data_IF_164879180285
#
_entry.id   IF_164879180285
#
_cell.length_a   1.000
_cell.length_b   1.000
_cell.length_c   1.000
_cell.angle_alpha   90.00
_cell.angle_beta   90.00
_cell.angle_gamma   90.00
#
_symmetry.space_group_name_H-M   'P 1'
#
loop_
_entity.id
_entity.type
_entity.pdbx_description
1 polymer ?
#
# COMPACT_ATOMS: atom_id res chain seq x y z
N UNK A 1 -46.40 -6.62 4.53
CA UNK A 1 -45.00 -7.17 4.85
C UNK A 1 -44.00 -5.64 4.77
N UNK A 2 -43.64 -5.49 5.86
CA UNK A 2 -43.36 -4.17 6.03
C UNK A 2 -41.48 -4.81 6.06
N UNK A 3 -40.99 -4.28 5.01
CA UNK A 3 -39.54 -4.49 4.61
C UNK A 3 -38.97 -3.66 6.09
N UNK A 4 -37.91 -4.39 7.20
CA UNK A 4 -37.28 -3.94 8.00
C UNK A 4 -36.03 -3.20 7.16
N UNK A 5 -35.66 -2.11 6.64
CA UNK A 5 -34.70 -1.39 6.61
C UNK A 5 -33.72 -1.53 7.70
N UNK A 6 -32.84 -2.91 7.20
CA UNK A 6 -32.16 -3.11 8.50
C UNK A 6 -31.25 -1.80 8.67
N UNK A 7 -30.54 -1.59 9.92
CA UNK A 7 -29.68 -0.14 10.22
C UNK A 7 -28.13 -0.82 9.71
N UNK A 8 -28.20 -0.48 8.51
CA UNK A 8 -26.60 -0.52 8.31
C UNK A 8 -25.97 0.50 9.30
N UNK A 9 -25.22 -0.32 10.19
CA UNK A 9 -24.09 -0.23 11.07
C UNK A 9 -23.42 0.88 10.00
N UNK A 10 -22.75 2.02 10.51
CA UNK A 10 -21.99 2.46 10.12
C UNK A 10 -20.60 2.17 10.14
N UNK A 11 -19.76 2.61 9.65
CA UNK A 11 -18.20 2.20 9.56
C UNK A 11 -17.48 2.29 10.08
N UNK A 12 -18.08 3.27 11.45
CA UNK A 12 -17.41 3.77 12.06
C UNK A 12 -17.83 3.00 13.63
N UNK A 13 -19.12 2.14 13.66
CA UNK A 13 -19.48 1.43 14.58
C UNK A 13 -18.95 0.04 14.51
N UNK A 14 -18.64 -0.27 13.15
CA UNK A 14 -17.71 -1.89 13.29
C UNK A 14 -16.13 -1.65 13.42
N UNK A 15 -15.74 -0.32 13.81
CA UNK A 15 -14.34 -0.55 14.35
C UNK A 15 -14.17 -0.91 15.71
N UNK A 16 -12.62 -1.44 16.21
CA UNK A 16 -12.46 -1.15 17.50
C UNK A 16 -12.13 -0.20 18.29
N UNK A 17 -11.88 -0.19 19.52
CA UNK A 17 -11.19 0.69 19.88
C UNK A 17 -12.73 2.00 20.41
N UNK A 18 -11.86 2.69 21.49
CA UNK A 18 -12.53 4.16 21.75
C UNK A 18 -12.84 5.33 20.72
N UNK A 19 -13.72 5.92 20.44
CA UNK A 19 -14.04 6.88 19.28
C UNK A 19 -12.38 7.94 19.01
N UNK A 20 -11.90 8.14 19.66
CA UNK A 20 -10.55 8.89 19.01
C UNK A 20 -9.46 7.38 18.32
N UNK A 21 -9.68 6.23 18.79
CA UNK A 21 -8.88 5.41 18.02
C UNK A 21 -10.35 5.36 16.74
N UNK A 22 -11.11 4.88 16.87
CA UNK A 22 -12.02 4.85 15.23
C UNK A 22 -11.90 6.16 14.48
N UNK A 23 -11.92 7.23 15.18
CA UNK A 23 -11.78 8.51 13.86
C UNK A 23 -10.18 8.25 13.58
N UNK A 24 -8.89 7.42 14.24
CA UNK A 24 -7.38 7.21 13.69
C UNK A 24 -7.50 6.19 12.77
N UNK A 25 -8.28 5.40 12.95
CA UNK A 25 -8.56 4.05 11.76
C UNK A 25 -9.30 4.80 10.71
N UNK A 26 -9.95 5.45 10.69
CA UNK A 26 -10.91 5.64 9.73
C UNK A 26 -9.97 6.74 9.08
N UNK A 27 -9.38 7.73 9.37
CA UNK A 27 -8.34 8.62 8.75
C UNK A 27 -7.36 8.01 7.84
N UNK A 28 -6.72 7.07 8.62
CA UNK A 28 -5.38 5.92 8.12
C UNK A 28 -6.09 5.24 6.77
N UNK A 29 -7.47 4.28 7.09
CA UNK A 29 -8.22 3.80 5.89
C UNK A 29 -8.43 4.52 4.78
N UNK A 30 -8.61 6.07 5.18
CA UNK A 30 -8.87 6.43 4.26
C UNK A 30 -7.33 7.60 3.17
N UNK A 31 -6.12 7.77 4.05
CA UNK A 31 -5.35 7.74 3.26
C UNK A 31 -4.52 6.60 2.69
N UNK A 32 -4.63 5.36 3.32
CA UNK A 32 -4.34 4.18 2.13
C UNK A 32 -4.85 4.37 0.98
N UNK A 33 -5.94 4.55 1.25
CA UNK A 33 -6.97 4.15 0.24
C UNK A 33 -7.04 5.18 -0.98
N UNK A 34 -6.76 6.65 -0.74
CA UNK A 34 -6.01 7.19 -1.18
C UNK A 34 -4.53 7.34 -2.47
N UNK A 35 -3.84 6.81 -1.48
CA UNK A 35 -1.98 6.85 -1.45
C UNK A 35 -2.03 5.45 -2.45
N UNK A 36 -2.42 4.67 -1.92
CA UNK A 36 -2.63 3.02 -3.09
C UNK A 36 -3.03 3.14 -4.48
N UNK A 37 -2.63 2.67 -5.68
CA UNK A 37 -2.68 2.42 -6.72
C UNK A 37 -4.39 2.40 -7.48
N UNK A 38 -5.38 2.20 -8.37
CA UNK A 38 -6.47 2.01 -8.48
C UNK A 38 -7.61 3.21 -7.88
N UNK A 39 -9.24 2.58 -8.32
CA UNK A 39 -10.21 3.77 -8.06
C UNK A 39 -10.42 4.24 -6.57
N UNK A 40 -10.36 5.40 -6.27
CA UNK A 40 -10.37 5.97 -5.44
C UNK A 40 -12.37 5.96 -4.82
N UNK A 41 -12.81 5.28 -4.01
CA UNK A 41 -14.24 5.04 -3.56
C UNK A 41 -14.40 5.54 -2.19
N UNK A 42 -15.10 6.93 -1.98
CA UNK A 42 -15.09 6.95 -0.47
C UNK A 42 -17.35 7.63 -0.68
N UNK A 43 -17.73 6.67 0.46
CA UNK A 43 -19.35 7.06 0.45
C UNK A 43 -19.45 8.05 1.36
N UNK A 44 -20.16 9.32 1.45
CA UNK A 44 -20.41 10.29 2.08
C UNK A 44 -21.01 9.96 3.40
N UNK A 45 -20.68 10.15 4.35
CA UNK A 45 -21.26 10.04 5.43
C UNK A 45 -22.24 11.50 5.71
N UNK A 46 -23.39 11.66 6.09
CA UNK A 46 -24.12 12.99 6.60
C UNK A 46 -24.16 13.62 7.41
N UNK A 47 -23.21 12.36 8.29
CA UNK A 47 -23.43 13.27 9.62
C UNK A 47 -21.34 13.00 10.12
N UNK A 48 -21.22 13.03 8.98
CA UNK A 48 -19.38 13.30 9.41
C UNK A 48 -19.02 14.26 9.92
N UNK A 49 -17.73 14.04 11.22
CA UNK A 49 -17.55 15.41 12.32
C UNK A 49 -16.74 16.01 11.18
N UNK A 50 -16.72 17.62 11.54
CA UNK A 50 -16.08 18.84 11.00
C UNK A 50 -14.73 18.51 10.94
N UNK A 51 -13.59 17.76 11.89
CA UNK A 51 -12.76 17.54 11.61
C UNK A 51 -12.49 16.34 10.88
N UNK A 52 -13.37 15.60 10.24
CA UNK A 52 -12.90 14.50 9.04
C UNK A 52 -13.40 15.33 7.55
N UNK A 53 -14.29 15.90 7.43
CA UNK A 53 -14.35 16.86 6.56
C UNK A 53 -13.26 17.49 5.81
N UNK A 54 -12.39 18.78 7.24
CA UNK A 54 -11.19 19.17 6.62
C UNK A 54 -10.31 17.88 6.50
N UNK A 55 -10.29 16.76 6.58
CA UNK A 55 -9.20 15.74 6.48
C UNK A 55 -9.41 15.67 5.06
N UNK A 56 -10.83 14.84 4.83
CA UNK A 56 -10.48 14.37 3.48
C UNK A 56 -10.70 15.65 2.49
N UNK A 57 -10.70 16.74 2.91
CA UNK A 57 -10.65 18.15 1.88
C UNK A 57 -8.91 18.07 1.84
N UNK A 58 -8.55 17.82 2.50
CA UNK A 58 -6.80 18.27 2.27
C UNK A 58 -6.08 16.58 1.64
N UNK A 59 -6.77 15.64 1.54
CA UNK A 59 -6.52 14.37 1.21
C UNK A 59 -6.58 14.52 -0.03
N UNK A 60 -7.75 15.41 -0.31
CA UNK A 60 -8.03 15.44 -2.26
C UNK A 60 -7.34 16.03 -2.40
N UNK A 61 -6.86 17.45 -1.81
CA UNK A 61 -6.14 18.75 -2.10
C UNK A 61 -5.08 17.99 -2.44
N UNK A 62 -4.00 16.95 -1.71
CA UNK A 62 -2.86 17.07 -1.78
C UNK A 62 -2.78 15.50 -2.72
N UNK A 63 -3.86 14.87 -3.08
CA UNK A 63 -3.77 13.63 -4.34
C UNK A 63 -3.50 14.78 -5.21
N UNK A 64 -4.42 16.01 -5.84
CA UNK A 64 -4.63 16.72 -6.96
C UNK A 64 -3.24 17.16 -7.28
N UNK A 65 -3.06 17.54 -6.04
CA UNK A 65 -1.03 18.51 -5.97
C UNK A 65 -0.05 17.65 -6.37
N UNK A 66 -0.48 16.17 -6.36
CA UNK A 66 0.65 14.97 -6.57
C UNK A 66 0.32 14.58 -7.82
N UNK A 67 1.09 14.42 -9.06
CA UNK A 67 0.94 13.57 -10.29
C UNK A 67 1.14 12.11 -9.90
N UNK A 68 2.16 12.02 -8.84
CA UNK A 68 3.07 10.68 -8.71
C UNK A 68 1.56 9.89 -8.17
N UNK A 69 0.28 10.12 -7.67
CA UNK A 69 -0.59 9.39 -6.91
C UNK A 69 -1.83 9.08 -8.21
N UNK A 70 -1.69 9.75 -9.76
CA UNK A 70 -2.43 9.21 -10.02
C UNK A 70 -2.01 8.82 -12.02
N UNK A 71 -0.68 9.80 -12.07
CA UNK A 71 -0.38 9.60 -13.67
C UNK A 71 0.35 8.58 -14.50
N UNK A 72 1.04 7.52 -13.22
CA UNK A 72 1.07 6.09 -13.77
C UNK A 72 0.07 5.33 -13.22
N UNK A 73 -0.99 5.38 -12.31
CA UNK A 73 -1.79 4.19 -11.39
C UNK A 73 -2.21 3.03 -12.40
N UNK A 74 -1.96 3.07 -13.65
CA UNK A 74 -2.29 1.40 -14.13
C UNK A 74 -0.91 0.90 -14.69
N UNK A 75 0.49 1.22 -14.34
CA UNK A 75 1.47 0.69 -14.79
C UNK A 75 2.24 0.78 -13.64
N UNK A 76 3.01 -0.51 -14.02
CA UNK A 76 3.97 -1.33 -13.02
C UNK A 76 4.97 -0.39 -12.54
N UNK A 77 5.90 0.60 -13.20
CA UNK A 77 6.63 2.03 -12.93
C UNK A 77 6.30 2.45 -11.89
N UNK A 78 4.42 2.72 -11.52
CA UNK A 78 4.16 4.00 -11.08
C UNK A 78 3.97 3.91 -9.30
N UNK A 79 4.39 2.55 -8.91
CA UNK A 79 4.04 1.95 -7.62
C UNK A 79 5.44 0.80 -7.01
N UNK A 80 5.92 1.31 -5.84
CA UNK A 80 6.81 0.47 -5.76
C UNK A 80 6.84 0.14 -3.92
N UNK A 81 6.66 -0.85 -3.48
CA UNK A 81 6.38 -1.13 -2.20
C UNK A 81 8.17 -1.22 -1.75
N UNK A 82 8.08 -0.61 -0.32
CA UNK A 82 9.42 -0.32 0.56
C UNK A 82 9.83 -1.32 1.79
N UNK A 83 8.25 -1.68 2.29
CA UNK A 83 8.22 -2.47 3.28
C UNK A 83 7.26 -2.95 3.27
N UNK A 84 7.36 -3.87 3.00
CA UNK A 84 5.87 -4.80 3.18
C UNK A 84 5.40 -6.39 4.33
N UNK A 85 6.45 -6.51 4.49
CA UNK A 85 7.02 -7.99 5.30
C UNK A 85 7.53 -7.61 6.43
N UNK A 86 7.36 -6.51 7.22
CA UNK A 86 7.53 -6.58 8.88
C UNK A 86 6.31 -6.03 9.69
N UNK A 87 5.20 -7.62 9.40
CA UNK A 87 4.08 -7.77 9.61
C UNK A 87 3.91 -7.78 11.46
N UNK A 88 5.11 -7.90 11.92
CA UNK A 88 4.71 -7.57 13.57
C UNK A 88 4.63 -6.47 14.06
N UNK A 89 5.20 -5.58 13.39
CA UNK A 89 5.28 -3.89 13.64
C UNK A 89 3.84 -3.65 13.03
N UNK A 90 3.12 -4.02 12.05
CA UNK A 90 2.19 -3.47 11.12
C UNK A 90 2.49 -1.91 10.91
N UNK A 91 3.63 -1.74 10.15
CA UNK A 91 3.52 -1.15 9.21
C UNK A 91 3.97 -1.40 7.99
N UNK A 92 3.79 -0.82 6.74
CA UNK A 92 4.00 -0.90 5.50
C UNK A 92 4.49 0.29 4.98
N UNK A 93 5.44 0.23 4.33
CA UNK A 93 5.43 1.34 3.65
C UNK A 93 5.75 1.45 1.91
N UNK A 94 5.50 2.44 1.02
CA UNK A 94 5.44 2.01 -0.63
C UNK A 94 5.65 3.66 -1.08
N UNK A 95 5.97 3.49 -2.46
CA UNK A 95 6.26 4.78 -3.37
C UNK A 95 5.43 5.29 -4.07
N UNK A 96 4.85 5.93 -4.44
CA UNK A 96 3.89 6.51 -6.06
C UNK A 96 5.40 7.22 -6.62
N UNK A 97 5.47 7.25 -7.98
CA UNK A 97 6.38 7.73 -9.04
C UNK A 97 5.59 8.03 -10.14
N UNK A 98 6.42 9.14 -10.92
CA UNK A 98 6.09 9.72 -12.40
C UNK A 98 7.45 8.84 -12.67
N UNK A 99 7.64 9.16 -14.10
CA UNK A 99 8.86 9.36 -14.71
C UNK A 99 10.27 10.28 -14.01
N UNK A 100 10.06 11.43 -13.26
CA UNK A 100 10.34 12.63 -12.55
C UNK A 100 11.10 11.94 -11.59
N UNK A 101 12.10 11.66 -10.62
CA UNK A 101 12.45 11.13 -9.58
C UNK A 101 12.27 12.64 -8.27
N UNK A 102 12.23 13.22 -8.95
CA UNK A 102 11.85 14.58 -7.52
C UNK A 102 10.53 14.46 -7.76
N UNK A 103 9.18 14.10 -8.04
CA UNK A 103 7.97 13.76 -8.23
C UNK A 103 7.66 12.75 -6.87
N UNK A 104 8.50 11.98 -6.70
CA UNK A 104 8.06 10.57 -5.97
C UNK A 104 7.77 10.76 -4.31
N UNK A 105 6.75 10.57 -4.19
CA UNK A 105 5.77 10.37 -2.62
C UNK A 105 6.40 9.21 -2.11
N UNK A 106 6.68 9.05 -1.17
CA UNK A 106 6.55 7.81 0.00
C UNK A 106 6.00 8.02 1.08
N UNK A 107 4.89 6.69 0.95
CA UNK A 107 3.77 6.90 1.60
C UNK A 107 4.29 5.82 3.29
N UNK A 108 3.86 5.76 4.36
CA UNK A 108 4.67 5.21 5.81
C UNK A 108 3.12 4.96 6.60
N UNK A 109 2.35 3.90 6.98
CA UNK A 109 1.46 3.82 7.44
C UNK A 109 1.73 2.36 8.45
N UNK A 110 1.37 3.01 9.52
CA UNK A 110 1.15 2.63 10.51
C UNK A 110 -0.10 1.95 11.31
N UNK A 111 -0.55 0.85 11.16
CA UNK A 111 -1.83 0.31 11.11
C UNK A 111 -1.85 -0.44 12.92
N UNK A 112 -0.70 -0.19 13.86
CA UNK A 112 -0.41 -0.40 15.03
C UNK A 112 -1.52 0.94 15.95
N UNK A 113 -2.05 0.38 17.12
CA UNK A 113 -2.23 1.17 18.07
C UNK A 113 -1.01 1.96 19.03
N UNK A 114 0.39 1.47 18.40
CA UNK A 114 1.77 2.24 19.05
C UNK A 114 2.01 3.38 18.15
N UNK A 115 2.27 4.56 18.63
CA UNK A 115 2.83 5.50 17.62
C UNK A 115 4.39 4.93 18.33
N UNK A 116 5.69 5.25 16.86
CA UNK A 116 6.61 5.41 16.95
C UNK A 116 7.58 6.61 16.67
N UNK A 117 8.38 7.19 17.70
CA UNK A 117 9.16 8.36 17.58
C UNK A 117 10.62 7.91 16.92
N UNK A 118 11.28 6.88 16.77
CA UNK A 118 12.45 6.80 15.55
C UNK A 118 12.57 6.12 14.53
N UNK A 119 11.34 5.62 14.11
CA UNK A 119 11.31 4.91 12.78
C UNK A 119 12.20 4.92 11.59
N UNK A 120 12.84 3.41 11.20
CA UNK A 120 13.96 4.31 10.09
C UNK A 120 13.15 3.14 9.15
N UNK A 121 13.16 4.11 7.98
CA UNK A 121 12.52 3.56 6.44
C UNK A 121 13.15 3.77 4.95
N UNK A 122 14.02 2.84 4.86
CA UNK A 122 14.52 2.44 3.22
C UNK A 122 13.74 3.86 2.49
N UNK A 123 14.99 4.80 1.75
CA UNK A 123 14.40 5.49 0.84
C UNK A 123 15.09 5.10 -0.70
N UNK A 124 14.92 5.39 -1.80
CA UNK A 124 15.54 5.30 -2.99
C UNK A 124 16.64 5.73 -3.59
N UNK A 125 16.67 6.87 -2.70
CA UNK A 125 18.08 8.04 -3.34
C UNK A 125 18.48 8.73 -2.02
N UNK A 126 19.86 9.33 -2.05
CA UNK A 126 20.46 10.33 -1.49
C UNK A 126 19.52 11.88 -1.22
N UNK A 127 18.87 12.54 -0.11
CA UNK A 127 18.36 13.66 -0.65
C UNK A 127 17.44 14.16 0.71
N UNK A 128 16.91 14.91 0.80
CA UNK A 128 15.60 15.18 1.74
C UNK A 128 14.38 15.61 1.62
N UNK A 129 13.77 14.86 2.76
CA UNK A 129 12.29 14.35 2.53
C UNK A 129 11.35 14.80 3.64
N UNK A 130 10.14 15.79 2.93
CA UNK A 130 9.70 16.70 3.47
C UNK A 130 8.19 16.50 4.05
N UNK A 131 7.49 15.91 4.76
CA UNK A 131 6.42 15.40 5.54
C UNK A 131 5.65 16.68 4.76
N UNK A 132 4.41 16.33 3.87
CA UNK A 132 3.41 17.22 2.94
C UNK A 132 1.52 16.38 3.54
N UNK A 133 1.59 15.60 4.33
CA UNK A 133 0.78 15.21 4.78
C UNK A 133 0.58 14.04 6.11
N UNK A 134 0.25 14.37 7.13
CA UNK A 134 -0.23 13.49 8.39
C UNK A 134 -1.66 13.32 8.50
N UNK A 135 -2.13 12.11 8.66
CA UNK A 135 -3.16 11.95 9.40
C UNK A 135 -3.71 12.24 10.68
N UNK A 136 -2.49 12.17 11.51
CA UNK A 136 -2.41 12.67 12.85
C UNK A 136 -2.36 13.86 13.37
N UNK A 137 -2.49 15.04 12.47
CA UNK A 137 -2.47 16.63 12.84
C UNK A 137 -3.39 16.69 13.31
N UNK A 138 -2.95 17.72 14.40
CA UNK A 138 -4.39 18.01 15.24
C UNK A 138 -5.43 18.97 14.44
N UNK A 139 -5.20 19.45 13.30
CA UNK A 139 -6.45 20.33 12.67
C UNK A 139 -8.02 18.91 11.90
N UNK A 140 -6.99 18.27 12.27
CA UNK A 140 -8.11 16.57 12.37
C UNK A 140 -8.55 15.88 13.43
N UNK A 141 -7.97 16.63 14.58
CA UNK A 141 -8.27 15.65 15.65
C UNK A 141 -7.28 14.61 15.98
N UNK A 142 -6.36 14.95 15.41
CA UNK A 142 -5.24 13.99 15.77
C UNK A 142 -4.66 14.46 17.07
N UNK A 143 -3.22 13.30 17.82
CA UNK A 143 -2.74 14.02 18.71
C UNK A 143 -0.99 14.89 18.61
N UNK A 144 -1.09 14.98 17.41
CA UNK A 144 -0.41 15.94 16.25
C UNK A 144 1.08 15.23 16.00
N UNK A 145 1.39 13.94 16.27
CA UNK A 145 2.58 13.25 16.25
C UNK A 145 3.36 13.50 14.48
N UNK A 146 3.57 14.69 14.26
CA UNK A 146 4.09 14.83 13.01
C UNK A 146 6.04 15.44 13.10
N UNK A 147 6.12 15.53 11.12
CA UNK A 147 7.70 15.30 11.40
C UNK A 147 7.87 17.25 10.63
N UNK A 148 8.10 17.85 11.56
CA UNK A 148 8.01 19.02 11.21
C UNK A 148 9.43 19.72 10.87
N UNK A 149 10.47 18.77 10.90
CA UNK A 149 11.60 19.10 10.26
C UNK A 149 11.83 18.31 9.30
N UNK A 150 12.49 18.97 7.98
CA UNK A 150 12.71 17.62 6.64
C UNK A 150 14.39 16.80 7.32
N UNK A 151 13.56 15.82 6.97
CA UNK A 151 14.91 14.43 7.02
C UNK A 151 15.77 14.52 5.92
N UNK A 152 16.99 14.20 6.10
CA UNK A 152 18.05 14.01 4.92
C UNK A 152 18.10 12.91 5.02
N UNK A 153 18.59 12.17 4.25
CA UNK A 153 18.78 10.44 3.88
C UNK A 153 20.04 10.52 4.54
N UNK A 154 20.20 9.32 5.67
CA UNK A 154 21.73 8.87 5.25
C UNK A 154 22.25 7.65 5.12
N UNK A 155 23.13 7.26 4.69
CA UNK A 155 23.93 5.94 4.40
C UNK A 155 23.61 4.97 5.34
N UNK A 156 22.69 4.44 5.11
CA UNK A 156 22.30 3.44 6.04
C UNK A 156 21.56 2.51 5.79
N UNK A 157 21.67 1.27 5.70
CA UNK A 157 21.15 0.34 4.68
C UNK A 157 19.93 0.27 5.84
N UNK A 158 18.34 -0.12 5.01
CA UNK A 158 17.29 -0.01 5.37
C UNK A 158 15.92 -0.68 4.58
N UNK A 159 15.23 -1.79 4.54
CA UNK A 159 14.67 -1.97 3.84
C UNK A 159 15.19 -3.03 2.37
N UNK A 160 16.44 -3.42 2.61
CA UNK A 160 17.23 -3.38 1.16
C UNK A 160 17.64 -2.14 0.55
N UNK A 161 17.67 -1.19 0.94
CA UNK A 161 17.78 -0.34 0.14
C UNK A 161 19.34 1.33 0.84
N UNK A 162 20.42 1.25 -0.34
CA UNK A 162 21.48 1.66 0.59
C UNK A 162 21.26 3.13 1.21
N UNK A 163 20.34 3.71 1.21
CA UNK A 163 19.62 5.33 2.33
C UNK A 163 18.53 4.95 3.09
N UNK A 164 18.55 5.42 3.48
CA UNK A 164 17.13 5.44 4.73
C UNK A 164 16.76 7.05 5.64
N UNK A 165 15.85 6.63 6.31
CA UNK A 165 15.53 8.29 7.16
C UNK A 165 14.81 7.79 8.06
N UNK A 166 14.95 8.39 9.35
CA UNK A 166 13.92 8.28 10.64
C UNK A 166 13.07 9.64 11.12
N UNK A 167 11.95 8.35 11.11
CA UNK A 167 10.81 9.78 11.16
C UNK A 167 10.10 9.01 12.42
N UNK A 168 8.83 10.06 13.24
CA UNK A 168 8.22 9.82 14.00
C UNK A 168 6.70 9.03 12.96
N UNK A 169 6.13 7.88 13.42
CA UNK A 169 5.15 7.40 12.68
C UNK A 169 3.80 7.59 14.31
N UNK A 170 2.74 8.26 13.77
CA UNK A 170 1.61 8.33 14.48
C UNK A 170 0.66 6.79 14.72
N UNK A 171 0.15 6.27 16.42
CA UNK A 171 -0.65 5.21 15.67
C UNK A 171 -1.65 5.45 14.80
N UNK A 172 -1.88 4.72 14.79
CA UNK A 172 -2.84 3.79 13.97
C UNK A 172 -3.34 5.50 12.57
N UNK A 173 -1.55 5.76 11.95
CA UNK A 173 -2.02 6.73 11.32
C UNK A 173 -0.96 6.53 9.69
N UNK A 174 -0.90 7.55 9.44
CA UNK A 174 -0.45 7.55 7.87
C UNK A 174 0.45 9.27 8.26
N UNK A 175 1.68 9.35 7.48
CA UNK A 175 2.72 10.03 7.16
C UNK A 175 3.44 9.99 5.78
N UNK A 176 3.00 11.19 5.25
CA UNK A 176 3.16 10.94 3.56
C UNK A 176 4.32 12.09 3.45
N UNK A 177 5.61 11.81 2.49
CA UNK A 177 6.48 12.54 2.18
C UNK A 177 6.96 12.39 0.48
N UNK A 178 7.25 14.08 0.10
CA UNK A 178 7.78 14.60 -0.74
C UNK A 178 9.37 14.78 -0.43
N UNK A 179 9.63 14.12 -2.10
CA UNK A 179 11.43 13.51 -1.90
C UNK A 179 12.30 14.56 -3.24
N UNK A 180 13.04 15.27 -2.82
CA UNK A 180 14.02 16.13 -3.31
C UNK A 180 15.68 15.69 -3.31
N UNK A 181 15.78 14.57 -4.51
CA UNK A 181 17.27 13.91 -4.58
C UNK A 181 18.16 15.19 -4.43
N UNK A 182 19.51 14.43 -3.93
CA UNK A 182 20.54 15.24 -4.14
C UNK A 182 20.90 15.22 -5.30
N UNK A 183 21.32 16.25 -6.13
CA UNK A 183 22.10 16.25 -7.59
C UNK A 183 23.28 15.57 -7.50
N UNK A 184 23.44 14.46 -7.11
CA UNK A 184 24.22 13.44 -7.80
C UNK A 184 24.81 13.64 -8.87
N UNK A 185 25.81 13.60 -9.89
CA UNK A 185 26.25 13.53 -10.96
C UNK A 185 25.17 12.73 -11.58
N UNK A 186 24.52 13.01 -12.76
CA UNK A 186 24.09 12.07 -13.89
C UNK A 186 25.01 11.10 -14.60
N UNK A 187 24.57 9.81 -13.43
CA UNK A 187 25.07 8.37 -14.26
C UNK A 187 23.82 8.30 -15.53
N UNK A 188 23.65 8.19 -16.55
CA UNK A 188 22.73 8.17 -17.45
C UNK A 188 22.53 6.79 -17.36
N UNK A 189 20.85 6.68 -17.16
CA UNK A 189 19.75 5.33 -16.55
C UNK A 189 19.92 4.67 -18.20
N UNK A 190 21.22 3.38 -17.99
CA UNK A 190 21.71 3.34 -19.26
C UNK A 190 20.99 1.59 -19.32
N UNK A 191 20.39 1.20 -18.68
CA UNK A 191 19.98 -0.50 -18.19
C UNK A 191 18.77 -1.12 -18.58
N UNK A 192 17.80 -0.02 -18.41
CA UNK A 192 16.38 -0.03 -18.58
C UNK A 192 15.86 0.02 -20.36
N UNK A 193 16.49 0.61 -20.83
CA UNK A 193 16.65 0.64 -22.92
C UNK A 193 17.28 -0.47 -23.12
N UNK A 194 18.15 -1.06 -22.52
CA UNK A 194 18.44 -2.31 -23.82
C UNK A 194 17.51 -3.76 -23.16
N UNK A 195 16.56 -3.79 -22.16
CA UNK A 195 15.52 -4.80 -22.23
C UNK A 195 14.56 -4.57 -22.87
N UNK A 196 14.27 -2.80 -23.45
CA UNK A 196 12.84 -2.85 -24.05
C UNK A 196 13.48 -3.00 -25.77
N UNK A 197 14.85 -2.69 -25.79
CA UNK A 197 14.95 -3.22 -27.19
C UNK A 197 15.48 -4.53 -27.89
N UNK A 198 15.66 -5.34 -26.93
CA UNK A 198 15.71 -7.08 -26.94
C UNK A 198 14.39 -7.49 -26.98
N UNK A 199 13.87 -7.38 -26.55
CA UNK A 199 12.14 -7.47 -26.58
C UNK A 199 11.42 -7.21 -28.32
N UNK A 200 12.04 -6.03 -28.45
CA UNK A 200 11.55 -5.10 -29.65
C UNK A 200 11.98 -6.46 -30.62
N UNK A 201 13.36 -6.60 -30.67
CA UNK A 201 13.61 -7.13 -31.94
C UNK A 201 13.38 -8.66 -31.63
N UNK A 202 12.87 -9.11 -30.88
CA UNK A 202 12.62 -10.66 -30.98
C UNK A 202 11.26 -10.80 -31.47
N UNK A 203 10.37 -9.87 -30.83
CA UNK A 203 8.95 -9.56 -31.43
C UNK A 203 8.85 -9.31 -33.20
N UNK A 204 9.38 -8.65 -33.68
CA UNK A 204 9.86 -8.17 -35.38
C UNK A 204 10.36 -9.99 -36.07
N UNK A 205 11.30 -10.37 -35.55
CA UNK A 205 11.63 -11.82 -35.81
C UNK A 205 10.65 -12.71 -36.20
N UNK A 206 9.57 -12.62 -34.89
CA UNK A 206 8.59 -13.20 -34.76
C UNK A 206 7.89 -13.19 -36.05
N UNK A 207 7.31 -12.10 -36.43
CA UNK A 207 6.21 -11.49 -37.71
C UNK A 207 7.29 -11.77 -38.91
N UNK A 208 8.30 -11.50 -39.02
CA UNK A 208 8.45 -12.41 -40.26
C UNK A 208 8.93 -13.28 -40.77
N UNK A 209 8.83 -14.55 -39.51
CA UNK A 209 8.80 -15.66 -39.99
C UNK A 209 7.77 -16.48 -40.07
N UNK A 210 6.38 -15.24 -39.87
CA UNK A 210 5.40 -16.07 -40.42
C UNK A 210 4.49 -15.93 -41.88
N UNK A 211 5.37 -15.66 -43.00
CA UNK A 211 4.68 -15.94 -44.19
C UNK A 211 5.29 -16.73 -45.10
N UNK A 212 5.71 -17.76 -44.80
CA UNK A 212 6.16 -18.50 -45.84
C UNK A 212 5.68 -20.02 -44.74
N UNK A 213 4.75 -20.65 -45.56
CA UNK A 213 4.53 -21.86 -45.69
C UNK A 213 2.98 -21.99 -45.78
N UNK A 214 2.57 -22.07 -47.08
CA UNK A 214 1.39 -22.65 -47.23
C UNK A 214 1.91 -24.03 -48.17
N UNK A 215 0.71 -25.26 -48.17
CA UNK A 215 0.74 -26.37 -48.85
C UNK A 215 1.71 -27.56 -47.96
N UNK A 216 1.42 -28.13 -47.41
CA UNK A 216 1.71 -29.60 -47.34
C UNK A 216 0.39 -30.21 -46.68
N UNK A 217 -0.46 -30.77 -47.15
CA UNK A 217 -1.39 -31.78 -46.65
C UNK A 217 -0.83 -33.30 -46.32
N UNK A 218 -0.98 -33.69 -45.24
CA UNK A 218 -1.08 -35.11 -45.32
C UNK A 218 -1.62 -35.30 -43.39
N UNK A 219 -2.90 -35.97 -43.21
CA UNK A 219 -3.88 -36.21 -42.31
C UNK A 219 -3.27 -37.16 -41.28
N UNK A 220 -3.70 -36.79 -39.91
CA UNK A 220 -3.33 -37.59 -38.68
C UNK A 220 -4.63 -37.58 -37.55
N UNK A 221 -5.35 -38.62 -37.99
CA UNK A 221 -6.09 -39.54 -36.78
C UNK A 221 -6.16 -38.35 -35.41
N UNK A 222 -7.05 -37.63 -34.49
CA UNK A 222 -7.42 -37.93 -33.36
C UNK A 222 -7.02 -38.83 -31.93
N UNK A 223 -6.67 -38.58 -31.40
CA UNK A 223 -6.37 -39.87 -30.35
C UNK A 223 -6.91 -39.16 -28.74
N UNK A 224 -8.15 -39.30 -28.72
CA UNK A 224 -8.97 -39.14 -27.34
C UNK A 224 -8.33 -39.90 -26.29
N UNK A 225 -7.69 -38.98 -25.38
CA UNK A 225 -7.29 -39.13 -23.74
C UNK A 225 -8.33 -38.92 -23.00
N UNK A 226 -9.01 -39.45 -22.45
CA UNK A 226 -10.13 -39.37 -20.88
C UNK A 226 -9.16 -38.64 -19.85
N UNK A 227 -8.80 -37.80 -19.22
CA UNK A 227 -8.32 -37.60 -18.13
C UNK A 227 -9.70 -37.36 -17.37
N UNK A 228 -9.60 -38.07 -16.16
CA UNK A 228 -11.02 -37.92 -15.11
C UNK A 228 -10.64 -37.11 -13.92
N UNK A 229 -11.40 -36.47 -13.42
CA UNK A 229 -11.25 -35.57 -12.48
C UNK A 229 -11.26 -36.27 -11.22
N UNK A 230 -10.02 -36.09 -10.73
CA UNK A 230 -10.44 -36.17 -8.91
C UNK A 230 -9.98 -35.39 -8.00
N UNK A 231 -11.11 -34.74 -7.37
CA UNK A 231 -10.97 -33.57 -6.77
C UNK A 231 -10.24 -34.15 -5.38
N UNK A 232 -9.93 -33.25 -4.65
CA UNK A 232 -8.95 -33.57 -3.17
C UNK A 232 -10.02 -33.61 -2.38
N UNK A 233 -10.64 -34.60 -1.38
CA UNK A 233 -11.07 -35.06 -0.41
C UNK A 233 -10.86 -33.68 1.24
N UNK A 234 -11.59 -33.17 1.46
CA UNK A 234 -11.33 -32.16 2.91
C UNK A 234 -11.10 -33.05 3.92
N UNK A 235 -10.08 -33.64 4.43
CA UNK A 235 -10.24 -34.25 5.93
C UNK A 235 -10.35 -33.53 6.91
N UNK A 236 -11.59 -33.50 7.76
CA UNK A 236 -11.91 -32.93 8.99
C UNK A 236 -10.64 -33.86 10.00
N UNK A 237 -9.91 -32.98 10.55
CA UNK A 237 -9.47 -33.11 11.82
C UNK A 237 -10.21 -32.68 13.46
N UNK A 238 -10.89 -33.76 13.87
CA UNK A 238 -11.43 -33.58 15.21
C UNK A 238 -10.88 -32.48 16.81
N UNK A 239 -11.71 -31.90 16.67
CA UNK A 239 -11.71 -31.23 18.03
C UNK A 239 -10.76 -31.92 19.30
N UNK A 240 -9.74 -30.68 19.86
CA UNK A 240 -9.71 -31.64 20.88
C UNK A 240 -10.10 -30.49 21.84
N UNK A 241 -10.52 -31.27 22.82
CA UNK A 241 -11.15 -30.34 24.04
C UNK A 241 -10.23 -30.40 25.30
N UNK A 242 -9.76 -28.91 25.41
CA UNK A 242 -9.49 -28.41 26.69
C UNK A 242 -9.82 -28.84 27.68
N UNK A 243 -9.16 -29.33 28.92
CA UNK A 243 -10.14 -29.46 30.37
C UNK A 243 -10.15 -28.37 31.25
N UNK A 244 -11.34 -27.58 31.69
CA UNK A 244 -11.63 -26.94 32.64
C UNK A 244 -11.25 -27.05 33.96
N UNK A 245 -9.61 -26.56 34.65
CA UNK A 245 -9.97 -26.40 36.27
C UNK A 245 -11.13 -25.80 36.89
N UNK A 246 -11.55 -26.76 37.56
CA UNK A 246 -12.14 -25.93 38.89
C UNK A 246 -11.17 -25.65 39.66
N UNK A 247 -11.17 -25.04 40.36
CA UNK A 247 -10.58 -24.77 42.06
C UNK A 247 -11.26 -23.88 42.50
N UNK A 248 -12.42 -23.60 43.26
CA UNK A 248 -12.52 -24.10 44.72
C UNK A 248 -11.19 -23.42 45.77
N UNK A 249 -11.50 -22.42 46.46
CA UNK A 249 -11.69 -22.32 47.77
C UNK A 249 -12.23 -20.77 48.65
N UNK A 250 -13.30 -21.79 49.35
CA UNK A 250 -13.70 -20.76 50.49
C UNK A 250 -12.14 -20.32 51.30
N UNK A 251 -12.06 -19.48 52.00
CA UNK A 251 -11.93 -19.28 53.59
C UNK A 251 -11.32 -18.44 53.68
N UNK A 252 -11.11 -17.37 54.72
CA UNK A 252 -11.84 -16.75 56.17
C UNK A 252 -11.91 -15.31 55.53
#
# INVERSE_FOLDING_TARGET
GSRQTGDQESFMEKLPGDDAQKMSQIRAAYSYMMLHPGCKMMAPDKDMPKELEVFVKDLNNMYLAHPALYQLDDEYDGFEWVQLMKYEENVIAFMRKTEKPEETILAVCNFAAIPYENYNVGVPFAGKYKEIFNSDDKKYGGNGVVNTRVKAAKKAECDEREYSITLKLPALGVAVFTCTPEETEKKPAAEHSQIKKSITKTRTVRKAAGKTKAAVKTAVKPVTKKVTKEAPQIVNKTEEKIPVKKDLTEKK
#
